data_IF_393608726988
#
_entry.id   IF_393608726988
#
_cell.length_a   1.000
_cell.length_b   1.000
_cell.length_c   1.000
_cell.angle_alpha   90.00
_cell.angle_beta   90.00
_cell.angle_gamma   90.00
#
_symmetry.space_group_name_H-M   'P 1'
#
loop_
_entity.id
_entity.type
_entity.pdbx_description
1 polymer ?
#
# COMPACT_ATOMS: atom_id res chain seq x y z
N UNK A 1 -31.91 -32.77 5.47
CA UNK A 1 -30.92 -34.09 6.10
C UNK A 1 -29.86 -32.71 6.04
N UNK A 2 -29.51 -31.75 7.15
CA UNK A 2 -28.40 -30.93 7.06
C UNK A 2 -27.23 -31.84 7.48
N UNK A 3 -25.73 -31.13 6.32
CA UNK A 3 -24.65 -31.99 7.08
C UNK A 3 -23.87 -30.84 7.98
N UNK A 4 -22.99 -31.40 9.01
CA UNK A 4 -22.74 -30.47 9.81
C UNK A 4 -21.14 -31.14 9.73
N UNK A 5 -19.94 -30.00 9.88
CA UNK A 5 -18.75 -30.05 9.81
C UNK A 5 -18.36 -29.91 10.99
N UNK A 6 -17.61 -30.67 11.64
CA UNK A 6 -16.95 -31.32 12.65
C UNK A 6 -16.35 -29.67 13.20
N UNK A 7 -16.08 -29.40 14.36
CA UNK A 7 -15.16 -28.01 14.83
C UNK A 7 -13.97 -28.08 13.84
N UNK A 8 -13.24 -29.11 13.96
CA UNK A 8 -11.60 -29.30 13.71
C UNK A 8 -11.72 -29.06 12.25
N UNK A 9 -12.92 -29.76 11.63
CA UNK A 9 -13.13 -29.18 9.76
C UNK A 9 -12.85 -27.96 9.39
N UNK A 10 -13.70 -27.72 10.55
CA UNK A 10 -14.01 -26.21 10.24
C UNK A 10 -12.38 -25.36 10.14
N UNK A 11 -11.69 -25.55 11.06
CA UNK A 11 -10.58 -24.71 11.31
C UNK A 11 -9.61 -25.69 10.79
N UNK A 12 -9.53 -26.97 10.48
CA UNK A 12 -8.37 -27.18 8.78
C UNK A 12 -8.78 -26.26 7.83
N UNK A 13 -10.39 -26.17 7.59
CA UNK A 13 -10.46 -25.49 5.88
C UNK A 13 -10.36 -24.13 6.10
N UNK A 14 -10.34 -23.29 7.25
CA UNK A 14 -10.03 -21.61 7.54
C UNK A 14 -8.77 -21.70 7.28
N UNK A 15 -7.92 -22.68 8.23
CA UNK A 15 -6.48 -22.58 8.14
C UNK A 15 -5.62 -22.45 6.73
N UNK A 16 -6.50 -23.64 5.68
CA UNK A 16 -6.11 -23.64 4.55
C UNK A 16 -6.84 -22.52 3.91
N UNK A 17 -7.68 -21.95 3.58
CA UNK A 17 -7.99 -20.59 3.39
C UNK A 17 -7.18 -19.40 3.35
N UNK A 18 -6.66 -19.60 4.82
CA UNK A 18 -5.63 -18.25 4.91
C UNK A 18 -4.18 -18.75 4.54
N UNK A 19 -3.78 -19.96 4.74
CA UNK A 19 -2.63 -20.53 3.66
C UNK A 19 -2.73 -20.31 2.49
N UNK A 20 -4.00 -20.48 1.65
CA UNK A 20 -3.66 -20.03 0.46
C UNK A 20 -4.04 -18.36 -0.16
N UNK A 21 -4.61 -17.83 0.77
CA UNK A 21 -4.46 -16.41 0.99
C UNK A 21 -2.94 -15.77 0.62
N UNK A 22 -2.45 -16.25 2.00
CA UNK A 22 -1.07 -15.75 2.30
C UNK A 22 -0.09 -16.25 0.86
N UNK A 23 -0.26 -17.80 0.87
CA UNK A 23 1.22 -18.27 0.14
C UNK A 23 1.12 -18.17 -1.42
N UNK A 24 0.00 -17.73 -2.11
CA UNK A 24 -0.98 -17.80 -3.31
C UNK A 24 -1.03 -16.32 -3.59
N UNK A 25 -1.91 -16.03 -3.23
CA UNK A 25 -2.99 -14.76 -3.61
C UNK A 25 -2.12 -13.58 -3.19
N UNK A 26 -2.11 -13.31 -1.76
CA UNK A 26 -0.82 -12.30 -1.32
C UNK A 26 0.31 -12.13 -1.66
N UNK A 27 1.35 -13.38 -2.13
CA UNK A 27 2.41 -13.14 -2.68
C UNK A 27 2.28 -12.72 -3.67
N UNK A 28 1.13 -13.27 -4.83
CA UNK A 28 1.40 -12.73 -5.93
C UNK A 28 1.31 -10.95 -6.44
N UNK A 29 0.03 -10.38 -5.34
CA UNK A 29 -0.31 -9.26 -5.09
C UNK A 29 0.91 -8.53 -4.55
N UNK A 30 1.45 -8.77 -3.92
CA UNK A 30 2.46 -8.05 -3.30
C UNK A 30 3.71 -7.82 -4.17
N UNK A 31 3.86 -9.24 -5.29
CA UNK A 31 4.97 -9.43 -6.24
C UNK A 31 4.60 -8.10 -7.20
N UNK A 32 3.62 -8.04 -7.53
CA UNK A 32 3.01 -7.48 -8.58
C UNK A 32 3.36 -5.44 -8.58
N UNK A 33 2.68 -4.86 -6.48
CA UNK A 33 2.92 -4.22 -6.56
C UNK A 33 4.42 -3.64 -6.04
N UNK A 34 4.97 -4.41 -5.75
CA UNK A 34 6.15 -4.50 -5.75
C UNK A 34 7.05 -3.78 -6.79
N UNK A 35 6.64 -4.60 -8.11
CA UNK A 35 7.64 -4.58 -9.53
C UNK A 35 6.59 -3.06 -9.65
N UNK A 36 5.38 -2.79 -9.95
CA UNK A 36 4.42 -1.38 -9.97
C UNK A 36 5.14 0.07 -9.81
N UNK A 37 5.13 -0.53 -8.23
CA UNK A 37 5.43 1.00 -7.23
C UNK A 37 7.01 1.49 -7.73
N UNK A 38 7.05 2.95 -8.14
CA UNK A 38 7.90 3.83 -8.27
C UNK A 38 8.72 3.58 -7.73
N UNK A 39 10.35 3.36 -8.46
CA UNK A 39 11.39 3.33 -6.98
C UNK A 39 12.55 4.38 -7.54
N UNK A 40 11.96 5.76 -6.51
CA UNK A 40 13.22 6.33 -6.06
C UNK A 40 14.21 6.38 -5.02
N UNK A 41 13.73 5.39 -3.60
CA UNK A 41 14.49 4.80 -2.60
C UNK A 41 14.54 3.52 -2.82
N UNK A 42 13.15 3.12 -3.06
CA UNK A 42 13.37 1.72 -2.88
C UNK A 42 12.41 1.92 -1.15
N UNK A 43 12.05 2.82 -0.79
CA UNK A 43 11.78 2.88 0.96
C UNK A 43 9.74 2.37 1.02
N UNK A 44 9.38 2.94 -0.45
CA UNK A 44 8.07 2.67 -0.49
C UNK A 44 7.83 1.29 -0.77
N UNK A 45 8.53 0.63 -1.98
CA UNK A 45 8.90 -0.51 -2.14
C UNK A 45 9.01 -1.89 -0.94
N UNK A 46 9.67 -1.60 -0.42
CA UNK A 46 10.05 -1.92 0.77
C UNK A 46 9.51 -2.19 2.30
N UNK A 47 8.50 -1.35 2.06
CA UNK A 47 7.95 -1.21 3.27
C UNK A 47 6.41 -1.85 2.67
N UNK A 48 5.97 -2.57 1.62
CA UNK A 48 4.81 -3.19 1.27
C UNK A 48 5.08 -4.31 2.02
N UNK A 49 3.80 -4.93 2.53
CA UNK A 49 3.59 -5.86 3.17
C UNK A 49 2.12 -6.98 3.03
N UNK A 50 1.73 -7.90 2.89
CA UNK A 50 0.82 -8.89 2.60
C UNK A 50 0.71 -9.34 4.13
N UNK A 51 -0.56 -9.28 4.82
CA UNK A 51 -1.40 -9.74 5.69
C UNK A 51 -2.61 -10.37 5.69
N UNK A 52 -2.77 -11.99 6.34
CA UNK A 52 -3.59 -12.10 6.32
C UNK A 52 -4.04 -12.71 7.88
N UNK A 53 -5.59 -11.80 8.03
CA UNK A 53 -6.26 -12.26 9.31
C UNK A 53 -7.77 -12.65 8.85
N UNK A 54 -8.55 -14.18 9.88
CA UNK A 54 -9.33 -14.27 9.59
C UNK A 54 -10.21 -14.54 8.30
N UNK A 55 -9.46 -14.71 7.14
CA UNK A 55 -9.83 -15.02 6.25
C UNK A 55 -9.45 -13.55 4.85
N UNK A 56 -9.04 -12.66 5.46
CA UNK A 56 -9.27 -11.39 4.99
C UNK A 56 -7.49 -11.27 4.84
N UNK A 57 -7.62 -11.07 3.01
CA UNK A 57 -6.14 -10.69 2.94
C UNK A 57 -5.68 -8.82 3.11
N UNK A 58 -5.08 -8.64 3.59
CA UNK A 58 -4.37 -6.65 3.31
C UNK A 58 -3.05 -6.72 2.86
N UNK A 59 -3.29 -6.34 1.97
CA UNK A 59 -1.69 -5.58 1.12
C UNK A 59 -1.63 -3.84 0.62
N UNK A 60 -0.31 -3.36 1.72
CA UNK A 60 -0.32 -2.14 1.63
C UNK A 60 0.97 -1.74 2.46
N UNK A 61 1.43 -0.50 2.92
CA UNK A 61 2.49 -0.23 3.59
C UNK A 61 1.80 0.41 4.61
N UNK A 62 2.78 -0.26 5.83
CA UNK A 62 2.93 0.06 7.26
C UNK A 62 3.16 1.16 7.54
N UNK A 63 4.44 1.39 7.25
CA UNK A 63 5.58 3.13 7.53
C UNK A 63 5.75 3.78 6.90
N UNK A 64 5.80 3.88 5.67
CA UNK A 64 5.67 4.58 4.97
C UNK A 64 4.50 5.71 4.77
N UNK A 65 4.96 6.92 4.93
CA UNK A 65 3.81 8.25 5.09
C UNK A 65 2.93 8.48 4.11
N UNK A 66 4.04 8.64 2.80
CA UNK A 66 3.70 9.14 1.39
C UNK A 66 2.60 7.53 0.60
N UNK A 67 2.99 6.30 0.92
CA UNK A 67 2.18 5.75 0.23
C UNK A 67 1.04 5.33 -0.32
N UNK A 68 -0.44 6.67 0.44
CA UNK A 68 -1.80 6.85 -0.03
C UNK A 68 -1.40 7.98 -1.01
N UNK A 69 -0.90 9.19 -1.10
CA UNK A 69 -0.14 9.91 -1.87
C UNK A 69 0.20 9.37 -3.20
N UNK A 70 1.32 8.53 -3.21
CA UNK A 70 1.75 7.70 -4.57
C UNK A 70 0.41 7.23 -5.30
N UNK A 71 -0.54 5.94 -4.91
CA UNK A 71 -1.85 5.53 -5.23
C UNK A 71 -2.63 6.48 -5.68
N UNK A 72 -2.59 7.59 -5.23
CA UNK A 72 -4.08 8.06 -5.05
C UNK A 72 -3.85 10.00 -5.65
N UNK A 73 -2.22 10.20 -5.62
CA UNK A 73 -2.17 11.55 -6.10
C UNK A 73 -2.66 12.62 -4.84
N UNK A 74 -2.03 13.84 -5.10
CA UNK A 74 -2.16 14.47 -4.22
C UNK A 74 -2.46 16.04 -5.38
N UNK A 75 -4.07 16.57 -4.14
CA UNK A 75 -4.80 17.49 -4.88
C UNK A 75 -3.88 19.16 -4.72
N UNK A 76 -4.02 19.93 -5.33
CA UNK A 76 -3.12 21.01 -5.51
C UNK A 76 -3.49 21.79 -3.78
N UNK A 77 -2.42 22.12 -3.04
CA UNK A 77 -2.58 22.70 -1.67
C UNK A 77 -1.09 23.49 -1.72
N UNK A 78 -1.39 23.67 -0.13
CA UNK A 78 -0.45 25.10 -0.06
C UNK A 78 0.85 24.38 1.35
N UNK A 79 1.98 24.85 1.33
CA UNK A 79 2.62 24.03 2.18
C UNK A 79 3.10 25.23 3.09
N UNK A 80 3.20 25.26 4.41
CA UNK A 80 3.52 25.88 5.35
C UNK A 80 4.33 25.14 6.08
N UNK A 81 5.42 26.52 7.10
CA UNK A 81 6.09 25.77 7.83
C UNK A 81 5.45 24.98 8.72
N UNK A 82 5.70 24.03 9.86
CA UNK A 82 5.44 23.36 11.34
C UNK A 82 5.99 23.81 12.51
N UNK A 83 7.55 24.06 12.20
CA UNK A 83 8.48 23.84 13.60
C UNK A 83 9.04 25.48 13.23
N UNK A 84 9.30 25.77 12.02
CA UNK A 84 10.38 27.05 11.72
C UNK A 84 9.38 28.25 11.04
N UNK A 85 9.67 29.34 10.85
CA UNK A 85 9.57 30.49 10.40
C UNK A 85 9.27 30.26 8.96
N UNK A 86 9.95 29.60 8.23
CA UNK A 86 10.69 29.57 6.83
C UNK A 86 10.62 28.14 6.07
N UNK A 87 10.36 27.66 5.23
CA UNK A 87 10.56 26.47 4.52
C UNK A 87 11.97 26.63 3.32
N UNK A 88 12.45 25.30 3.54
CA UNK A 88 13.63 25.30 3.13
C UNK A 88 13.95 24.13 2.51
N UNK A 89 13.88 24.08 1.25
CA UNK A 89 14.81 23.15 0.29
C UNK A 89 15.71 22.61 -0.21
N UNK A 90 16.91 21.51 -0.55
CA UNK A 90 18.07 21.83 -1.62
C UNK A 90 17.33 22.23 -2.74
N UNK A 91 18.28 23.02 -3.35
CA UNK A 91 18.16 24.17 -4.84
C UNK A 91 17.07 24.84 -4.41
N UNK A 92 16.48 25.27 -3.24
CA UNK A 92 15.77 26.51 -3.73
C UNK A 92 16.87 27.87 -2.78
N UNK A 93 16.76 28.96 -3.94
CA UNK A 93 17.63 29.90 -3.55
C UNK A 93 17.15 30.72 -2.36
N UNK A 94 16.48 30.90 -1.25
CA UNK A 94 16.49 31.02 -0.22
C UNK A 94 15.11 30.62 0.92
N UNK A 95 14.67 31.07 1.79
CA UNK A 95 13.49 30.23 2.79
C UNK A 95 12.36 31.09 1.88
N UNK A 96 11.60 30.32 2.01
CA UNK A 96 9.82 30.61 2.11
C UNK A 96 9.30 30.64 2.86
N UNK A 97 8.13 31.68 3.47
CA UNK A 97 7.38 31.26 4.05
C UNK A 97 5.99 30.62 3.74
N UNK A 98 5.71 30.12 2.46
CA UNK A 98 4.59 29.22 2.02
C UNK A 98 4.83 28.61 0.64
N UNK A 99 4.69 27.81 0.34
CA UNK A 99 4.62 26.91 -1.48
C UNK A 99 3.48 26.27 -1.70
N UNK A 100 3.20 27.06 -2.66
CA UNK A 100 1.72 26.40 -3.31
C UNK A 100 2.11 25.37 -4.58
N UNK A 101 2.07 24.13 -4.00
CA UNK A 101 2.27 22.93 -4.36
C UNK A 101 1.13 22.36 -5.73
N UNK A 102 1.43 22.12 -6.89
CA UNK A 102 0.50 21.65 -7.63
C UNK A 102 -0.46 20.54 -7.19
N UNK A 103 0.19 19.78 -6.43
CA UNK A 103 -0.53 18.23 -6.51
C UNK A 103 0.69 17.62 -7.27
N UNK A 104 0.49 16.23 -7.11
CA UNK A 104 0.64 15.23 -7.73
C UNK A 104 0.36 14.14 -8.46
N UNK A 105 -0.03 13.43 -9.70
CA UNK A 105 -0.74 12.75 -10.66
C UNK A 105 -0.80 11.23 -9.52
N UNK A 106 -1.46 10.71 -9.67
CA UNK A 106 -1.52 9.24 -9.02
C UNK A 106 -0.72 8.08 -9.87
N UNK A 107 0.20 7.25 -9.48
CA UNK A 107 0.56 6.24 -9.91
C UNK A 107 0.65 4.90 -9.15
N UNK A 108 -0.64 4.61 -9.36
CA UNK A 108 -1.29 3.22 -8.59
C UNK A 108 -0.41 2.27 -8.81
N UNK A 109 -0.52 1.35 -7.70
CA UNK A 109 0.43 -0.07 -7.94
C UNK A 109 -0.30 -0.66 -6.69
N UNK A 110 -1.02 0.03 -5.96
CA UNK A 110 -1.74 -1.69 -5.53
C UNK A 110 -3.55 -2.09 -6.25
N UNK A 111 -3.85 -0.38 -6.81
CA UNK A 111 -4.91 -1.20 -7.31
C UNK A 111 -4.68 -1.86 -8.44
N UNK A 112 -3.96 -1.60 -9.43
CA UNK A 112 -3.44 -2.48 -10.82
C UNK A 112 -2.91 -4.02 -10.30
N UNK A 113 -2.17 -4.18 -9.21
CA UNK A 113 -1.78 -5.43 -8.86
C UNK A 113 -3.15 -5.94 -7.78
N UNK A 114 -4.03 -5.57 -7.51
CA UNK A 114 -5.32 -6.30 -6.40
C UNK A 114 -6.11 -6.63 -7.85
N UNK A 115 -5.96 -6.09 -8.56
CA UNK A 115 -7.42 -5.91 -9.98
C UNK A 115 -6.46 -6.93 -11.20
N UNK A 116 -5.21 -7.43 -10.97
CA UNK A 116 -4.91 -8.26 -11.61
C UNK A 116 -6.04 -9.58 -12.04
N UNK A 117 -6.26 -9.90 -13.51
CA UNK A 117 -6.64 -11.40 -13.11
C UNK A 117 -5.67 -12.50 -12.95
N UNK A 118 -6.49 -13.43 -11.88
CA UNK A 118 -5.24 -14.44 -11.40
C UNK A 118 -6.35 -15.69 -11.63
N UNK A 119 -5.36 -16.65 -12.07
CA UNK A 119 -5.95 -18.41 -12.28
C UNK A 119 -5.30 -18.32 -10.80
N UNK A 120 -6.92 -19.50 -10.22
CA UNK A 120 -6.53 -20.28 -8.91
C UNK A 120 -5.01 -21.10 -9.14
#
# INVERSE_FOLDING_TARGET
MGVRLDPSARTHVNAAINRWLDETIGRAILGDAQHLVRKRTGRLRDSLRAEVHDKVLRVGSLDCNYATDVELGTAPHVILPRNKKALYWPGADHPVARVNHPGTQPYPYLRPALYQRRTP
#
